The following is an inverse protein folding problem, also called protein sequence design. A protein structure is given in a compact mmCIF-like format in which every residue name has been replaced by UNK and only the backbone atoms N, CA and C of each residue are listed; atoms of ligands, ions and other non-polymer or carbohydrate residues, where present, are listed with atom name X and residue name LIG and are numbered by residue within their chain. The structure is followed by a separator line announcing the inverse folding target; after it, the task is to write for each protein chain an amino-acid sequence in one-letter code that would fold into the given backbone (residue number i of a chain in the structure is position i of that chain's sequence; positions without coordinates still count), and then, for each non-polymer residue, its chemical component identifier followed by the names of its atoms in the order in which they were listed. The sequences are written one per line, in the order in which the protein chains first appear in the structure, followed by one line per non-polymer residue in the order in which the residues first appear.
data_IF_480605808527
#
_entry.id   IF_480605808527
#
_cell.length_a   1.000
_cell.length_b   1.000
_cell.length_c   1.000
_cell.angle_alpha   90.00
_cell.angle_beta   90.00
_cell.angle_gamma   90.00
#
_symmetry.space_group_name_H-M   'P 1'
#
loop_
_entity.id
_entity.type
_entity.pdbx_description
1 polymer ?
#
# COMPACT_ATOMS: atom_id res chain seq x y z
N UNK A 1 3.66 24.49 -7.92
CA UNK A 1 3.25 23.95 -8.19
C UNK A 1 2.87 22.94 -7.82
N UNK A 2 3.15 22.09 -8.05
CA UNK A 2 2.97 20.84 -8.25
C UNK A 2 2.75 20.37 -7.14
N UNK A 3 3.36 20.65 -6.11
CA UNK A 3 2.63 20.04 -4.56
C UNK A 3 1.65 20.02 -4.95
N UNK A 4 1.24 21.61 -5.16
CA UNK A 4 -0.14 21.94 -4.88
C UNK A 4 -1.31 21.29 -5.15
N UNK A 5 -1.11 19.91 -5.92
CA UNK A 5 -1.95 18.95 -6.13
C UNK A 5 -2.61 18.01 -4.90
N UNK A 6 -1.26 18.34 -3.78
CA UNK A 6 -1.52 17.40 -3.02
C UNK A 6 -1.65 17.67 -1.31
N UNK A 7 -3.00 16.73 -1.73
CA UNK A 7 -3.61 17.03 0.31
C UNK A 7 -3.28 15.86 0.89
N UNK A 8 -3.59 15.77 2.47
CA UNK A 8 -2.85 15.27 3.54
C UNK A 8 -2.98 13.66 3.17
N UNK A 9 -3.81 13.33 3.13
CA UNK A 9 -4.05 11.89 2.42
C UNK A 9 -3.14 11.58 1.37
N UNK A 10 -2.44 12.38 0.41
CA UNK A 10 -1.82 12.39 -0.26
C UNK A 10 -0.28 12.16 -0.03
N UNK A 11 -0.08 13.02 0.76
CA UNK A 11 1.29 13.06 1.38
C UNK A 11 1.44 12.01 2.50
N UNK A 12 0.70 11.58 2.77
CA UNK A 12 0.30 10.21 3.96
C UNK A 12 0.50 8.89 3.02
N UNK A 13 0.09 9.15 1.58
CA UNK A 13 0.20 7.96 0.60
C UNK A 13 1.92 7.59 0.37
N UNK A 14 2.32 8.73 0.10
CA UNK A 14 3.82 9.10 0.01
C UNK A 14 4.35 8.64 0.54
N UNK A 15 4.23 8.96 1.98
CA UNK A 15 4.99 8.11 3.21
C UNK A 15 5.00 6.86 3.39
N UNK A 16 3.59 6.34 3.49
CA UNK A 16 3.13 4.67 3.16
C UNK A 16 4.14 4.03 2.31
N UNK A 17 4.17 4.29 0.39
CA UNK A 17 5.06 3.67 -0.30
C UNK A 17 6.39 3.73 0.04
N UNK A 18 6.79 4.39 0.69
CA UNK A 18 8.00 4.58 0.89
C UNK A 18 8.91 3.13 2.28
N UNK A 19 7.33 3.26 2.68
CA UNK A 19 8.14 2.82 4.05
C UNK A 19 7.68 1.06 3.98
N UNK A 20 7.02 0.61 3.05
CA UNK A 20 6.54 -0.79 3.13
C UNK A 20 7.29 -1.71 2.81
N UNK A 21 8.58 -1.63 2.73
CA UNK A 21 9.90 -2.51 2.61
C UNK A 21 10.40 -2.44 4.01
N UNK A 22 9.87 -1.58 5.06
CA UNK A 22 10.77 -1.70 6.24
C UNK A 22 9.98 -2.80 7.36
N UNK A 23 8.43 -2.68 7.10
CA UNK A 23 7.68 -4.01 7.61
C UNK A 23 7.43 -3.37 9.19
N UNK A 24 7.78 -1.81 9.28
CA UNK A 24 7.25 -1.05 10.69
C UNK A 24 6.41 0.00 10.42
N UNK A 25 5.16 -0.16 9.58
CA UNK A 25 4.63 1.03 9.30
C UNK A 25 3.74 0.76 10.49
N UNK A 26 3.28 2.07 11.29
CA UNK A 26 2.41 1.68 12.05
C UNK A 26 1.71 3.13 12.33
N UNK A 27 0.62 3.53 13.31
CA UNK A 27 -0.19 4.57 13.51
C UNK A 27 1.06 5.62 13.96
N UNK A 28 1.84 5.12 15.16
CA UNK A 28 2.87 6.16 15.93
C UNK A 28 4.12 6.42 15.07
N UNK A 29 4.37 5.32 13.72
CA UNK A 29 5.33 5.94 13.39
C UNK A 29 5.30 6.79 12.17
N UNK A 30 3.97 6.75 11.73
CA UNK A 30 3.41 7.88 10.54
C UNK A 30 3.43 9.29 11.18
N UNK A 31 2.37 9.17 12.30
CA UNK A 31 2.05 10.11 13.34
C UNK A 31 2.97 11.15 13.05
N UNK A 32 4.63 10.25 13.78
CA UNK A 32 5.75 10.74 14.20
C UNK A 32 6.31 11.91 13.11
N UNK A 33 6.50 11.28 11.99
CA UNK A 33 6.74 12.06 10.94
C UNK A 33 6.07 13.25 10.43
N UNK A 34 4.45 13.73 11.14
CA UNK A 34 4.27 15.01 11.08
C UNK A 34 4.02 15.81 11.98
N UNK A 35 4.58 14.97 13.32
CA UNK A 35 4.79 15.94 14.71
C UNK A 35 3.77 16.13 14.90
N UNK A 36 2.42 14.93 14.87
CA UNK A 36 1.58 14.86 15.65
C UNK A 36 1.21 13.79 16.09
N UNK A 37 -0.07 13.47 17.30
CA UNK A 37 -0.76 12.49 17.49
C UNK A 37 -1.25 11.01 17.13
N UNK A 38 -0.82 10.14 17.06
CA UNK A 38 -1.94 9.07 16.17
C UNK A 38 -3.43 9.61 15.88
N UNK A 39 -3.94 9.85 17.10
CA UNK A 39 -5.65 10.34 17.17
C UNK A 39 -5.63 11.43 16.79
N UNK A 40 -4.31 12.26 16.12
CA UNK A 40 -4.50 13.79 15.79
C UNK A 40 -4.86 13.31 14.07
N UNK A 41 -3.82 12.33 13.81
CA UNK A 41 -3.78 11.70 12.14
C UNK A 41 -4.83 11.04 11.78
N UNK A 42 -5.52 10.40 12.72
CA UNK A 42 -6.78 10.02 12.21
C UNK A 42 -7.78 10.59 12.15
N UNK A 43 -7.97 11.42 13.59
CA UNK A 43 -8.97 12.59 13.19
C UNK A 43 -9.32 13.45 11.46
N UNK A 44 -8.13 13.71 11.43
CA UNK A 44 -7.88 14.94 10.34
C UNK A 44 -8.05 13.76 9.03
N UNK A 45 -7.86 12.42 9.33
CA UNK A 45 -7.92 11.57 7.68
C UNK A 45 -9.15 11.35 7.41
N UNK A 46 -10.13 11.17 9.01
CA UNK A 46 -11.08 10.98 8.58
C UNK A 46 -12.21 11.95 8.42
N UNK A 47 -11.68 13.21 8.51
CA UNK A 47 -11.98 14.70 7.75
C UNK A 47 -12.02 14.41 6.41
N UNK A 48 -10.82 13.74 5.34
CA UNK A 48 -10.82 13.41 4.21
C UNK A 48 -11.98 12.37 3.88
N UNK A 49 -12.62 11.72 4.57
CA UNK A 49 -13.41 10.58 4.12
C UNK A 49 -12.37 9.47 3.94
N UNK A 50 -11.18 9.12 4.92
CA UNK A 50 -10.39 8.23 4.94
C UNK A 50 -9.51 7.81 5.83
N UNK A 51 -9.20 6.79 6.43
CA UNK A 51 -8.20 6.17 7.03
C UNK A 51 -6.46 5.40 6.89
N UNK A 52 -5.79 5.40 7.81
CA UNK A 52 -4.45 5.02 7.74
C UNK A 52 -4.68 3.96 7.51
N UNK A 53 -5.62 2.62 7.72
CA UNK A 53 -6.15 1.53 7.74
C UNK A 53 -5.87 1.13 5.72
N UNK A 54 -6.82 1.91 5.47
CA UNK A 54 -7.70 2.50 3.92
C UNK A 54 -6.10 2.44 3.04
N UNK A 55 -5.37 3.70 3.48
CA UNK A 55 -4.21 4.38 2.75
C UNK A 55 -3.13 3.30 2.76
N UNK A 56 -2.83 2.66 3.59
CA UNK A 56 -1.75 1.89 3.51
C UNK A 56 -2.72 0.49 2.75
N UNK A 57 -3.54 -0.18 2.52
CA UNK A 57 -4.07 -1.13 1.53
C UNK A 57 -4.12 -0.81 0.36
N UNK A 58 -4.18 0.73 -0.23
CA UNK A 58 -4.24 1.08 -1.16
C UNK A 58 -2.82 0.92 -1.47
N UNK A 59 -1.45 1.33 -0.95
CA UNK A 59 -0.40 1.99 -1.22
C UNK A 59 0.18 -0.08 -1.30
N UNK A 60 -0.45 -0.69 -0.59
CA UNK A 60 0.12 -1.99 -0.78
C UNK A 60 -0.32 -2.80 -2.20
N UNK A 61 -1.50 -2.49 -2.40
CA UNK A 61 -1.92 -2.96 -3.93
C UNK A 61 -1.70 -2.50 -4.66
N UNK A 62 -1.41 -1.04 -4.65
CA UNK A 62 -0.08 -0.15 -5.58
C UNK A 62 1.00 -0.79 -5.81
N UNK A 63 1.89 -0.99 -5.01
CA UNK A 63 2.79 -1.40 -5.02
C UNK A 63 3.14 -3.07 -5.30
N UNK A 64 1.97 -3.65 -5.31
CA UNK A 64 1.64 -5.46 -5.80
C UNK A 64 1.95 -5.71 -7.05
N UNK A 65 0.95 -4.53 -7.82
CA UNK A 65 0.23 -4.42 -9.23
C UNK A 65 1.86 -4.21 -9.45
N UNK A 66 2.54 -2.55 -9.41
CA UNK A 66 3.93 -2.84 -10.03
C UNK A 66 4.60 -4.09 -10.29
N UNK A 67 4.99 -4.80 -8.75
CA UNK A 67 6.18 -5.87 -9.03
C UNK A 67 5.46 -6.78 -9.81
N UNK A 68 3.91 -6.90 -9.85
CA UNK A 68 3.76 -8.02 -10.11
C UNK A 68 4.14 -7.98 -12.28
N UNK A 69 3.67 -6.38 -12.48
CA UNK A 69 3.99 -5.95 -13.91
C UNK A 69 5.39 -5.48 -14.28
N UNK A 70 6.27 -5.37 -13.55
CA UNK A 70 7.49 -4.89 -14.08
C UNK A 70 8.29 -5.49 -13.49
N UNK A 71 8.22 -6.62 -12.70
CA UNK A 71 9.41 -7.62 -11.94
C UNK A 71 9.38 -8.79 -12.82
N UNK A 72 10.42 -9.92 -12.25
CA UNK A 72 10.43 -10.81 -12.21
C UNK A 72 9.82 -12.06 -10.81
N UNK A 73 10.33 -10.97 -9.53
CA UNK A 73 9.63 -11.65 -8.31
C UNK A 73 8.84 -12.20 -7.99
N UNK A 74 9.06 -13.52 -7.45
CA UNK A 74 7.31 -14.48 -7.62
C UNK A 74 6.47 -13.87 -6.52
N UNK A 75 5.25 -14.43 -6.47
CA UNK A 75 4.31 -13.98 -5.54
C UNK A 75 4.66 -13.61 -4.23
N UNK A 76 6.04 -14.69 -3.27
CA UNK A 76 5.86 -15.25 -2.22
C UNK A 76 7.31 -13.98 -2.01
N UNK A 77 7.66 -13.38 -2.97
CA UNK A 77 8.93 -12.31 -2.82
C UNK A 77 8.23 -11.40 -2.53
N UNK A 78 7.18 -11.09 -3.49
CA UNK A 78 6.41 -9.88 -3.35
C UNK A 78 5.72 -9.93 -1.93
N UNK A 79 4.92 -10.84 -1.91
CA UNK A 79 4.40 -10.55 -0.35
C UNK A 79 5.75 -9.77 0.52
N UNK A 80 6.81 -10.87 0.74
CA UNK A 80 7.67 -10.17 1.74
C UNK A 80 8.37 -9.37 1.44
N UNK A 81 8.20 -8.57 0.62
CA UNK A 81 8.69 -7.00 0.25
C UNK A 81 7.62 -6.44 0.37
N UNK A 82 6.36 -6.83 0.94
CA UNK A 82 5.07 -5.78 1.22
C UNK A 82 5.00 -5.98 2.46
N UNK A 83 5.99 -6.60 3.38
CA UNK A 83 5.68 -6.96 4.65
C UNK A 83 4.45 -7.70 5.36
N UNK A 84 4.31 -8.74 4.53
CA UNK A 84 3.17 -9.72 4.49
C UNK A 84 4.17 -10.99 5.23
N UNK A 85 4.07 -11.80 6.88
CA UNK A 85 4.14 -12.55 6.98
C UNK A 85 4.07 -14.02 6.15
N UNK A 86 2.76 -13.84 5.37
CA UNK A 86 2.79 -14.97 4.98
C UNK A 86 1.81 -14.89 3.19
N UNK A 87 2.65 -15.51 2.37
CA UNK A 87 2.34 -15.45 1.00
C UNK A 87 0.45 -15.58 0.94
N UNK A 88 0.29 -16.39 1.68
CA UNK A 88 -1.58 -16.72 1.76
C UNK A 88 -2.26 -15.13 2.06
N UNK A 89 -1.98 -14.83 3.18
CA UNK A 89 -2.28 -13.93 3.81
C UNK A 89 -2.85 -12.36 2.44
N UNK A 90 -1.23 -12.08 1.98
CA UNK A 90 -1.44 -11.10 0.78
C UNK A 90 -2.00 -11.68 -0.22
N UNK A 91 -2.09 -13.16 -1.02
CA UNK A 91 -3.21 -13.67 -2.04
C UNK A 91 -4.48 -13.27 -1.90
N UNK A 92 -5.35 -13.17 -0.46
CA UNK A 92 -6.18 -13.07 0.35
C UNK A 92 -6.83 -11.62 0.17
N UNK A 93 -5.72 -10.66 0.26
CA UNK A 93 -5.63 -9.49 0.28
C UNK A 93 -6.09 -8.79 -1.21
N UNK A 94 -4.95 -9.36 -1.96
CA UNK A 94 -4.77 -8.97 -3.26
C UNK A 94 -5.94 -9.57 -4.19
N UNK A 95 -6.93 -10.35 -3.91
CA UNK A 95 -7.80 -11.07 -4.63
C UNK A 95 -9.54 -10.17 -3.78
N UNK A 96 -9.07 -9.30 -2.86
CA UNK A 96 -10.61 -8.59 -2.38
C UNK A 96 -9.94 -7.45 -3.18
N UNK A 97 -8.76 -7.16 -3.25
CA UNK A 97 -8.38 -5.48 -3.84
C UNK A 97 -8.66 -5.48 -5.87
N UNK A 98 -8.34 -6.39 -6.25
CA UNK A 98 -8.59 -6.95 -7.37
C UNK A 98 -9.73 -8.09 -8.32
N UNK A 99 -10.13 -8.54 -7.04
CA UNK A 99 -11.14 -9.78 -7.50
C UNK A 99 -9.90 -10.93 -8.40
N UNK A 100 -8.97 -11.16 -8.36
CA UNK A 100 -8.22 -12.19 -9.26
C UNK A 100 -7.20 -12.14 -8.01
N UNK A 101 -6.28 -13.16 -8.73
CA UNK A 101 -5.04 -13.69 -7.48
C UNK A 101 -4.14 -13.47 -8.13
N UNK A 102 -2.68 -12.77 -7.37
CA UNK A 102 -1.52 -12.18 -7.73
C UNK A 102 -1.04 -13.02 -9.00
N UNK A 103 -1.36 -14.36 -9.22
CA UNK A 103 -0.36 -15.11 -10.14
C UNK A 103 -1.34 -15.47 -11.83
N UNK A 104 -2.70 -15.00 -11.26
CA UNK A 104 -3.79 -14.82 -12.67
C UNK A 104 -3.55 -13.46 -12.69
N UNK A 105 -3.60 -11.98 -12.01
CA UNK A 105 -3.36 -11.23 -12.61
C UNK A 105 -2.38 -11.11 -13.10
N UNK A 106 -1.16 -11.42 -13.06
CA UNK A 106 0.39 -11.45 -13.65
C UNK A 106 0.21 -11.66 -14.99
N UNK A 107 -0.46 -13.05 -15.02
CA UNK A 107 -0.70 -13.65 -16.41
C UNK A 107 -1.89 -12.99 -17.15
N UNK A 108 -2.55 -12.65 -17.41
CA UNK A 108 -3.43 -12.04 -17.71
C UNK A 108 -2.97 -10.34 -18.14
N UNK A 109 -1.75 -9.95 -17.08
CA UNK A 109 -1.19 -8.35 -18.26
C UNK A 109 -0.33 -9.16 -19.46
N UNK A 110 0.27 -10.22 -18.93
CA UNK A 110 1.20 -10.69 -19.93
C UNK A 110 0.42 -11.55 -21.53
N UNK A 111 -0.39 -11.87 -21.07
CA UNK A 111 -1.35 -11.79 -22.65
C UNK A 111 -1.82 -10.67 -23.00
N UNK A 112 -2.14 -9.79 -22.39
CA UNK A 112 -2.96 -8.44 -23.00
C UNK A 112 -1.67 -7.28 -23.29
N UNK A 113 -0.82 -7.69 -23.58
CA UNK A 113 0.61 -6.95 -23.93
C UNK A 113 0.67 -7.66 -25.46
#
# INVERSE_FOLDING_TARGET
EQTHGKNFPDQIRTVLRSSLSTGTVSAESVAGLFSMHPRTLARRLEGFGTGLRELLDEARHDAAREMLAHTSLDVGQIAESLGYARTSVFTRAFRRWSGTTPAAWRKMRLIAR
#
